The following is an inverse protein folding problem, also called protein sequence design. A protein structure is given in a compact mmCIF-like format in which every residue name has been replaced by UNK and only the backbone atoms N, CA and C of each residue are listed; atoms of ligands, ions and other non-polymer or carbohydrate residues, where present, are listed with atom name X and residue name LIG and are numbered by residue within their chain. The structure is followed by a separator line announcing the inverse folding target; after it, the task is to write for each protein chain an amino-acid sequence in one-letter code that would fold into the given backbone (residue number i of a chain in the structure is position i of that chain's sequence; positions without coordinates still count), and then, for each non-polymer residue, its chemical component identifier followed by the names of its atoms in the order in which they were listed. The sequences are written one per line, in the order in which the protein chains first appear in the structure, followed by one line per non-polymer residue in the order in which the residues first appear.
data_IF_425317415611
#
_entry.id   IF_425317415611
#
_cell.length_a   1.000
_cell.length_b   1.000
_cell.length_c   1.000
_cell.angle_alpha   90.00
_cell.angle_beta   90.00
_cell.angle_gamma   90.00
#
_symmetry.space_group_name_H-M   'P 1'
#
loop_
_entity.id
_entity.type
_entity.pdbx_description
1 polymer ?
#
# COMPACT_ATOMS: atom_id res chain seq x y z
N UNK A 1 -27.84 -10.07 5.59
CA UNK A 1 -26.49 -10.42 6.46
C UNK A 1 -25.95 -9.80 5.51
N UNK A 2 -24.68 -9.14 5.40
CA UNK A 2 -24.01 -8.66 4.35
C UNK A 2 -22.79 -9.81 4.37
N UNK A 3 -22.65 -9.66 2.41
CA UNK A 3 -22.09 -10.27 1.76
C UNK A 3 -20.54 -10.61 2.02
N UNK A 4 -19.81 -11.87 1.77
CA UNK A 4 -18.57 -12.08 1.66
C UNK A 4 -18.30 -11.85 -0.26
N UNK A 5 -17.54 -10.74 -0.24
CA UNK A 5 -17.11 -10.11 -1.34
C UNK A 5 -15.77 -10.33 -1.63
N UNK A 6 -15.02 -10.20 -3.04
CA UNK A 6 -13.58 -10.27 -3.35
C UNK A 6 -13.24 -9.02 -3.08
N UNK A 7 -13.72 -7.97 -2.54
CA UNK A 7 -13.08 -6.61 -1.38
C UNK A 7 -12.58 -7.15 0.08
N UNK A 8 -13.35 -8.27 0.43
CA UNK A 8 -12.69 -9.06 1.77
C UNK A 8 -11.49 -9.29 1.54
N UNK A 9 -11.49 -10.45 0.63
CA UNK A 9 -10.25 -11.28 0.01
C UNK A 9 -9.12 -10.33 -0.15
N UNK A 10 -9.27 -9.41 -0.81
CA UNK A 10 -8.70 -8.20 -1.33
C UNK A 10 -7.86 -7.66 0.20
N UNK A 11 -8.74 -7.08 1.27
CA UNK A 11 -8.81 -6.50 2.21
C UNK A 11 -8.00 -7.29 3.50
N UNK A 12 -8.26 -8.61 3.34
CA UNK A 12 -7.95 -9.49 3.91
C UNK A 12 -6.32 -9.66 4.57
N UNK A 13 -5.39 -9.66 3.81
CA UNK A 13 -4.19 -9.27 3.29
C UNK A 13 -3.58 -8.38 3.99
N UNK A 14 -4.33 -6.95 3.77
CA UNK A 14 -3.62 -5.54 4.29
C UNK A 14 -4.24 -5.64 6.10
N UNK A 15 -5.43 -6.42 6.40
CA UNK A 15 -5.85 -5.80 7.73
C UNK A 15 -7.26 -6.85 7.86
N UNK A 16 -7.16 -7.92 8.64
CA UNK A 16 -8.60 -8.61 9.28
C UNK A 16 -9.37 -7.60 10.43
N UNK A 17 -8.88 -6.65 10.57
CA UNK A 17 -10.32 -5.68 11.46
C UNK A 17 -11.11 -5.09 10.09
N UNK A 18 -10.31 -4.62 9.54
CA UNK A 18 -11.35 -3.53 8.55
C UNK A 18 -12.50 -4.32 8.01
N UNK A 19 -11.90 -6.21 7.45
CA UNK A 19 -12.84 -6.81 7.18
C UNK A 19 -13.78 -6.91 8.35
N UNK A 20 -13.90 -7.53 9.49
CA UNK A 20 -14.13 -7.95 10.01
C UNK A 20 -15.15 -6.41 10.41
N UNK A 21 -14.86 -5.04 10.61
CA UNK A 21 -15.96 -4.13 10.26
C UNK A 21 -16.84 -3.74 9.02
N UNK A 22 -16.03 -4.19 8.18
CA UNK A 22 -16.53 -4.22 6.52
C UNK A 22 -18.06 -5.35 6.61
N UNK A 23 -17.50 -5.84 7.24
CA UNK A 23 -18.84 -7.57 7.39
C UNK A 23 -20.17 -6.93 8.80
N UNK A 24 -19.53 -6.92 9.81
CA UNK A 24 -20.42 -6.56 10.90
C UNK A 24 -20.50 -4.61 11.41
N UNK A 25 -19.46 -4.15 11.30
CA UNK A 25 -19.76 -2.52 11.73
C UNK A 25 -20.47 -2.06 10.38
N UNK A 26 -20.76 -0.73 11.20
CA UNK A 26 -21.24 0.33 11.08
C UNK A 26 -20.93 1.03 10.22
N UNK A 27 -21.07 1.27 8.75
CA UNK A 27 -20.55 2.13 7.42
C UNK A 27 -20.49 3.25 7.84
N UNK A 28 -21.28 4.45 8.84
CA UNK A 28 -21.41 5.37 9.00
C UNK A 28 -19.61 6.17 9.36
N UNK A 29 -19.29 4.78 10.18
CA UNK A 29 -18.40 5.12 11.14
C UNK A 29 -16.83 5.03 10.10
N UNK A 30 -16.67 5.03 8.88
CA UNK A 30 -15.92 5.29 7.75
C UNK A 30 -16.23 6.84 7.88
N UNK A 31 -14.82 7.26 7.85
CA UNK A 31 -14.36 8.30 7.13
C UNK A 31 -14.74 8.97 5.72
N UNK A 32 -15.49 9.40 5.09
CA UNK A 32 -15.06 10.07 3.85
C UNK A 32 -14.13 9.91 2.99
N UNK A 33 -14.40 9.79 1.85
CA UNK A 33 -12.88 9.28 0.69
C UNK A 33 -12.45 10.80 0.30
N UNK A 34 -11.39 10.82 0.22
CA UNK A 34 -10.88 12.26 0.25
C UNK A 34 -10.66 12.50 -1.55
N UNK A 35 -10.34 13.79 -1.93
CA UNK A 35 -10.75 13.36 -3.46
C UNK A 35 -9.81 13.57 -4.10
N UNK A 36 -8.24 13.28 -3.60
CA UNK A 36 -7.36 12.57 -4.47
C UNK A 36 -7.72 10.64 -3.91
N UNK A 37 -8.23 10.36 -3.70
CA UNK A 37 -8.72 8.87 -3.63
C UNK A 37 -10.12 8.93 -4.81
N UNK A 38 -11.00 9.94 -4.32
CA UNK A 38 -11.97 9.60 -5.71
C UNK A 38 -11.31 9.63 -6.94
N UNK A 39 -10.40 10.25 -6.88
CA UNK A 39 -9.52 10.74 -8.41
C UNK A 39 -8.78 9.33 -9.10
N UNK A 40 -8.59 8.54 -7.89
CA UNK A 40 -7.69 7.21 -7.94
C UNK A 40 -8.73 6.40 -8.41
N UNK A 41 -9.72 6.25 -7.29
CA UNK A 41 -11.18 5.26 -7.76
C UNK A 41 -11.32 5.58 -9.41
N UNK A 42 -11.80 6.54 -9.55
CA UNK A 42 -12.25 7.10 -11.09
C UNK A 42 -11.28 6.64 -12.26
N UNK A 43 -10.38 6.71 -12.15
CA UNK A 43 -9.11 6.65 -13.13
C UNK A 43 -9.28 4.74 -13.45
N UNK A 44 -9.39 4.09 -11.86
CA UNK A 44 -9.50 2.57 -12.12
C UNK A 44 -10.89 2.52 -12.63
N UNK A 45 -11.98 3.04 -12.76
CA UNK A 45 -13.01 2.61 -13.51
C UNK A 45 -13.32 3.09 -14.85
N UNK A 46 -12.12 4.49 -15.31
CA UNK A 46 -12.15 4.45 -16.65
C UNK A 46 -11.04 3.39 -17.88
N UNK A 47 -10.24 3.09 -16.93
CA UNK A 47 -9.08 1.84 -17.43
C UNK A 47 -10.10 1.23 -17.49
N UNK A 48 -10.92 0.48 -16.50
CA UNK A 48 -12.02 -0.70 -16.56
C UNK A 48 -12.36 -0.62 -18.38
N UNK A 49 -13.67 0.43 -17.83
CA UNK A 49 -14.64 0.79 -19.03
C UNK A 49 -13.87 0.81 -20.27
N UNK A 50 -12.84 1.13 -20.88
CA UNK A 50 -12.15 1.61 -22.15
C UNK A 50 -11.75 -0.39 -22.18
N UNK A 51 -11.15 -0.97 -21.18
CA UNK A 51 -10.96 -2.89 -21.24
C UNK A 51 -12.09 -3.27 -21.83
N UNK A 52 -13.21 -2.86 -21.09
CA UNK A 52 -14.84 -3.84 -21.83
C UNK A 52 -15.31 -3.20 -22.63
N UNK A 53 -15.24 -1.49 -23.15
CA UNK A 53 -15.28 -0.71 -24.68
C UNK A 53 -14.41 -2.04 -25.52
N UNK A 54 -13.39 -1.98 -25.39
CA UNK A 54 -12.55 -2.55 -26.33
C UNK A 54 -12.91 -4.60 -26.76
N UNK A 55 -13.74 -4.88 -25.79
CA UNK A 55 -13.91 -6.19 -25.86
C UNK A 55 -15.17 -6.47 -26.81
N UNK A 56 -15.70 -5.40 -26.30
CA UNK A 56 -17.43 -5.25 -26.48
C UNK A 56 -18.33 -6.31 -26.07
N UNK A 57 -18.18 -6.95 -24.70
CA UNK A 57 -18.86 -7.87 -24.25
C UNK A 57 -19.75 -7.18 -23.43
N UNK A 58 -21.54 -7.44 -23.46
CA UNK A 58 -21.99 -7.01 -22.17
C UNK A 58 -22.20 -7.15 -21.32
N UNK A 59 -22.92 -6.34 -20.35
CA UNK A 59 -23.03 -6.55 -18.77
C UNK A 59 -24.38 -6.87 -18.65
N UNK A 60 -24.69 -7.53 -17.45
CA UNK A 60 -25.90 -8.10 -17.53
C UNK A 60 -27.33 -6.98 -16.64
N UNK A 61 -28.29 -6.48 -17.41
CA UNK A 61 -29.07 -5.63 -16.92
C UNK A 61 -30.02 -5.73 -15.52
N UNK A 62 -30.28 -5.41 -14.62
CA UNK A 62 -30.81 -5.74 -13.34
C UNK A 62 -30.67 -4.31 -12.32
N UNK A 63 -32.22 -4.50 -11.60
CA UNK A 63 -32.22 -2.96 -10.28
C UNK A 63 -31.01 -2.88 -9.82
N UNK A 64 -30.19 -2.19 -9.41
CA UNK A 64 -29.29 -1.36 -8.49
C UNK A 64 -29.75 -1.91 -7.18
N UNK A 65 -28.32 -3.20 -6.69
CA UNK A 65 -28.25 -3.78 -5.70
C UNK A 65 -29.68 -4.96 -5.58
N UNK A 66 -30.14 -4.72 -6.50
CA UNK A 66 -31.03 -6.69 -6.78
C UNK A 66 -30.19 -7.45 -7.37
N UNK A 67 -28.87 -8.52 -6.70
CA UNK A 67 -27.89 -8.96 -6.94
C UNK A 67 -28.55 -10.41 -7.20
N UNK A 68 -29.59 -10.83 -6.62
CA UNK A 68 -30.60 -12.00 -7.38
C UNK A 68 -31.12 -11.84 -8.75
N UNK A 69 -31.28 -10.71 -9.52
CA UNK A 69 -31.83 -10.17 -9.97
C UNK A 69 -30.22 -10.38 -11.16
N UNK A 70 -29.25 -10.26 -10.45
CA UNK A 70 -28.26 -9.98 -11.56
C UNK A 70 -27.44 -11.22 -11.62
N UNK A 71 -27.24 -11.64 -10.79
CA UNK A 71 -27.23 -13.50 -11.21
C UNK A 71 -27.92 -14.22 -11.72
N UNK A 72 -29.08 -14.12 -11.97
CA UNK A 72 -29.74 -14.74 -12.89
C UNK A 72 -30.17 -14.27 -14.31
N UNK A 73 -29.58 -13.08 -14.19
CA UNK A 73 -29.60 -12.38 -15.37
C UNK A 73 -28.06 -12.98 -16.17
N UNK A 74 -26.64 -12.86 -15.29
CA UNK A 74 -25.37 -13.07 -15.57
C UNK A 74 -25.69 -14.37 -16.38
N UNK A 75 -26.35 -15.74 -15.43
CA UNK A 75 -26.64 -16.92 -15.73
C UNK A 75 -27.47 -17.11 -17.42
N UNK A 76 -28.23 -16.30 -17.47
CA UNK A 76 -28.83 -16.27 -18.89
C UNK A 76 -27.94 -16.03 -19.77
N UNK A 77 -27.13 -15.26 -19.61
CA UNK A 77 -26.65 -14.51 -20.77
C UNK A 77 -25.27 -16.00 -21.10
N UNK A 78 -24.66 -16.72 -19.54
CA UNK A 78 -23.76 -17.64 -19.74
C UNK A 78 -24.25 -18.73 -20.82
N UNK A 79 -25.45 -18.94 -20.12
CA UNK A 79 -26.18 -20.19 -20.85
C UNK A 79 -26.81 -20.15 -22.12
N UNK A 80 -26.64 -18.82 -22.56
CA UNK A 80 -27.07 -18.39 -24.02
C UNK A 80 -25.58 -18.73 -24.85
N UNK A 81 -23.97 -18.33 -24.05
CA UNK A 81 -23.11 -18.86 -24.64
C UNK A 81 -22.84 -18.07 -25.50
N UNK A 82 -22.94 -16.49 -25.25
CA UNK A 82 -22.22 -15.02 -25.99
C UNK A 82 -20.57 -15.55 -25.23
N UNK A 83 -19.62 -14.97 -26.42
CA UNK A 83 -18.43 -14.68 -26.34
C UNK A 83 -17.92 -14.62 -25.17
N UNK A 84 -18.11 -13.43 -24.40
CA UNK A 84 -17.75 -13.20 -22.82
C UNK A 84 -19.05 -11.65 -22.38
N UNK A 85 -19.10 -11.77 -20.55
CA UNK A 85 -19.53 -11.12 -19.94
C UNK A 85 -18.96 -9.78 -19.54
N UNK A 86 -19.52 -9.05 -19.29
CA UNK A 86 -18.39 -7.86 -18.43
C UNK A 86 -19.28 -7.77 -16.93
N UNK A 87 -18.56 -7.51 -16.29
CA UNK A 87 -19.62 -6.81 -14.59
C UNK A 87 -20.43 -8.02 -13.74
N UNK A 88 -20.04 -9.31 -14.38
CA UNK A 88 -20.95 -10.47 -14.07
C UNK A 88 -21.31 -10.81 -12.82
N UNK A 89 -22.66 -11.29 -12.18
CA UNK A 89 -22.83 -11.68 -11.34
C UNK A 89 -22.94 -12.63 -10.71
N UNK A 90 -21.92 -13.37 -10.11
CA UNK A 90 -22.02 -14.37 -9.10
C UNK A 90 -21.94 -14.80 -7.57
N UNK A 91 -23.52 -15.47 -7.31
CA UNK A 91 -23.55 -15.87 -6.10
C UNK A 91 -23.65 -17.49 -5.98
N UNK A 92 -23.09 -17.13 -4.13
CA UNK A 92 -22.96 -18.55 -3.74
C UNK A 92 -23.19 -18.74 -2.48
N UNK A 93 -24.17 -19.19 -1.58
CA UNK A 93 -24.36 -19.25 -0.23
C UNK A 93 -24.59 -17.74 -0.20
N UNK A 94 -23.51 -17.28 1.49
CA UNK A 94 -23.90 -15.91 2.00
C UNK A 94 -22.28 -15.34 0.76
N UNK A 95 -22.11 -15.58 -0.41
CA UNK A 95 -21.15 -14.51 -0.73
C UNK A 95 -21.58 -13.87 -2.26
N UNK A 96 -20.45 -12.85 -2.80
CA UNK A 96 -20.93 -12.20 -3.75
C UNK A 96 -19.84 -11.75 -4.60
N UNK A 97 -19.61 -12.34 -5.76
CA UNK A 97 -18.68 -12.16 -6.17
C UNK A 97 -18.79 -11.55 -8.11
N UNK A 98 -18.33 -10.06 -8.34
CA UNK A 98 -18.91 -9.57 -9.10
C UNK A 98 -17.40 -9.02 -10.11
N UNK A 99 -16.66 -10.52 -10.89
CA UNK A 99 -15.75 -10.18 -11.69
C UNK A 99 -15.72 -9.26 -13.07
N UNK A 100 -14.63 -8.29 -13.36
CA UNK A 100 -14.87 -7.36 -14.34
C UNK A 100 -14.91 -8.20 -15.67
N UNK A 101 -14.89 -9.31 -16.02
CA UNK A 101 -14.62 -10.32 -17.07
C UNK A 101 -14.86 -11.68 -17.25
N UNK A 102 -16.12 -12.30 -17.79
CA UNK A 102 -16.10 -13.99 -17.94
C UNK A 102 -15.79 -14.44 -19.68
N UNK A 103 -15.22 -15.05 -19.70
CA UNK A 103 -14.50 -15.59 -20.96
C UNK A 103 -15.11 -16.56 -21.24
N UNK A 104 -15.81 -17.06 -22.52
CA UNK A 104 -16.06 -18.19 -22.97
C UNK A 104 -15.03 -19.21 -23.36
N UNK A 105 -14.81 -20.61 -22.81
CA UNK A 105 -13.97 -20.91 -23.37
C UNK A 105 -14.13 -22.59 -24.04
N UNK A 106 -13.44 -23.27 -24.66
CA UNK A 106 -14.10 -24.94 -25.06
C UNK A 106 -14.17 -25.83 -24.08
N UNK A 107 -14.93 -26.43 -23.73
CA UNK A 107 -15.09 -27.47 -22.83
C UNK A 107 -16.08 -27.70 -22.08
N UNK A 108 -16.30 -29.08 -21.65
CA UNK A 108 -17.88 -29.71 -21.13
C UNK A 108 -18.13 -28.99 -19.73
N UNK A 109 -19.43 -28.19 -19.99
CA UNK A 109 -19.64 -27.83 -18.63
C UNK A 109 -20.94 -28.33 -18.47
N UNK A 110 -22.29 -27.84 -16.97
CA UNK A 110 -23.20 -27.75 -17.25
C UNK A 110 -23.86 -26.60 -18.66
N UNK A 111 -23.24 -25.72 -19.11
CA UNK A 111 -23.78 -24.69 -19.93
C UNK A 111 -23.44 -25.24 -21.44
N UNK A 112 -22.93 -26.63 -21.37
CA UNK A 112 -22.97 -27.07 -22.66
C UNK A 112 -21.12 -27.93 -23.09
N UNK A 113 -21.14 -27.66 -24.33
CA UNK A 113 -19.70 -27.85 -24.94
C UNK A 113 -18.25 -26.70 -24.88
N UNK A 114 -18.85 -25.33 -23.80
CA UNK A 114 -18.31 -24.73 -23.12
C UNK A 114 -17.98 -24.11 -21.78
N UNK A 115 -17.52 -23.34 -21.40
CA UNK A 115 -17.66 -23.25 -20.36
C UNK A 115 -16.75 -21.41 -19.94
N UNK A 116 -16.72 -20.68 -18.75
CA UNK A 116 -16.53 -19.49 -18.50
C UNK A 116 -14.88 -19.67 -17.80
N UNK A 117 -13.97 -18.77 -18.12
CA UNK A 117 -13.02 -18.40 -17.08
C UNK A 117 -13.43 -17.11 -16.85
N UNK A 118 -12.75 -16.72 -15.19
CA UNK A 118 -12.58 -15.38 -14.66
C UNK A 118 -11.50 -14.33 -15.15
N UNK A 119 -11.84 -13.36 -15.19
CA UNK A 119 -10.52 -12.06 -15.71
C UNK A 119 -11.05 -11.18 -14.74
N UNK A 120 -10.27 -10.23 -14.30
CA UNK A 120 -10.08 -9.09 -13.65
C UNK A 120 -9.22 -7.81 -14.33
N UNK A 121 -9.91 -6.78 -14.32
CA UNK A 121 -9.07 -5.82 -14.73
C UNK A 121 -8.04 -5.17 -13.28
N UNK A 122 -6.43 -4.92 -13.52
CA UNK A 122 -5.79 -4.31 -12.43
C UNK A 122 -5.37 -2.88 -13.41
N UNK A 123 -5.17 -1.83 -12.47
CA UNK A 123 -4.40 -0.77 -12.94
C UNK A 123 -2.94 -0.69 -12.43
N UNK A 124 -2.46 -1.71 -11.47
CA UNK A 124 -1.13 -2.35 -11.44
C UNK A 124 -0.40 -2.70 -12.77
N UNK A 125 1.03 -2.43 -12.92
CA UNK A 125 1.67 -2.69 -14.04
C UNK A 125 2.19 -4.95 -13.85
N UNK A 126 2.12 -4.96 -12.53
CA UNK A 126 2.27 -6.30 -12.55
C UNK A 126 1.41 -7.01 -11.65
N UNK A 127 0.97 -8.28 -11.42
CA UNK A 127 0.16 -8.73 -10.79
C UNK A 127 0.36 -8.91 -9.42
N UNK A 128 -0.32 -9.26 -8.52
CA UNK A 128 -0.29 -9.31 -7.02
C UNK A 128 -0.83 -10.19 -6.46
N UNK A 129 -0.63 -10.76 -5.21
CA UNK A 129 -1.30 -11.82 -4.76
C UNK A 129 -2.72 -11.98 -4.48
N UNK A 130 -2.91 -10.41 -3.58
CA UNK A 130 -4.31 -9.94 -3.59
C UNK A 130 -5.05 -9.94 -4.39
N UNK A 131 -4.79 -10.03 -5.72
CA UNK A 131 -5.64 -9.97 -7.07
C UNK A 131 -6.20 -11.50 -7.64
N UNK A 132 -4.56 -12.08 -7.91
CA UNK A 132 -4.69 -13.14 -7.72
C UNK A 132 -6.17 -13.99 -6.58
N UNK A 133 -5.96 -13.88 -5.47
CA UNK A 133 -6.79 -14.78 -4.74
C UNK A 133 -8.10 -13.64 -4.94
N UNK A 134 -8.49 -12.74 -5.32
CA UNK A 134 -9.65 -11.71 -5.79
C UNK A 134 -10.45 -13.20 -6.97
N UNK A 135 -9.61 -13.38 -8.34
CA UNK A 135 -10.08 -13.85 -9.34
C UNK A 135 -10.50 -15.31 -9.01
N UNK A 136 -9.77 -16.28 -7.73
CA UNK A 136 -9.77 -17.57 -7.42
C UNK A 136 -10.94 -17.17 -6.76
N UNK A 137 -11.54 -16.75 -5.91
CA UNK A 137 -12.59 -16.45 -5.04
C UNK A 137 -14.10 -16.38 -6.25
N UNK A 138 -13.94 -15.36 -7.30
CA UNK A 138 -15.14 -15.96 -8.46
C UNK A 138 -15.01 -16.84 -9.44
N UNK A 139 -13.33 -17.26 -9.52
CA UNK A 139 -13.68 -18.79 -9.79
C UNK A 139 -14.37 -19.86 -9.48
N UNK A 140 -14.31 -19.78 -7.98
CA UNK A 140 -15.06 -20.86 -7.26
C UNK A 140 -16.58 -20.73 -7.37
N UNK A 141 -17.00 -19.57 -7.36
CA UNK A 141 -18.44 -18.86 -7.02
C UNK A 141 -18.96 -19.45 -8.75
N UNK A 142 -17.82 -19.17 -9.80
CA UNK A 142 -18.24 -19.42 -11.21
C UNK A 142 -18.07 -21.22 -11.38
N UNK A 143 -17.76 -22.06 -10.84
CA UNK A 143 -17.90 -23.34 -10.58
C UNK A 143 -18.90 -24.24 -10.34
N UNK A 144 -19.37 -23.54 -8.84
CA UNK A 144 -20.74 -23.57 -8.67
C UNK A 144 -21.40 -23.70 -9.47
N UNK A 145 -21.91 -22.57 -10.50
CA UNK A 145 -23.08 -22.23 -11.55
C UNK A 145 -22.36 -23.15 -12.93
N UNK A 146 -21.52 -23.48 -13.01
CA UNK A 146 -21.36 -24.13 -14.21
C UNK A 146 -20.77 -25.74 -14.28
N UNK A 147 -20.88 -26.10 -12.76
CA UNK A 147 -20.34 -27.35 -12.53
C UNK A 147 -19.35 -27.97 -12.87
N UNK A 148 -18.61 -27.12 -13.06
CA UNK A 148 -17.17 -26.79 -13.63
C UNK A 148 -15.83 -25.86 -13.01
N UNK A 149 -15.07 -26.57 -12.28
CA UNK A 149 -13.90 -24.97 -11.36
C UNK A 149 -13.04 -24.87 -13.02
N UNK A 150 -12.47 -23.43 -13.30
CA UNK A 150 -12.17 -23.24 -14.67
C UNK A 150 -10.66 -23.79 -14.08
N UNK A 151 -9.55 -24.47 -14.97
CA UNK A 151 -8.23 -24.47 -14.99
C UNK A 151 -7.34 -23.27 -14.62
N UNK A 152 -8.03 -21.99 -15.25
CA UNK A 152 -7.27 -20.77 -14.92
C UNK A 152 -8.07 -19.66 -14.97
N UNK A 153 -6.88 -18.63 -14.37
CA UNK A 153 -8.00 -17.42 -13.75
C UNK A 153 -6.92 -16.22 -14.89
N UNK A 154 -7.58 -15.12 -15.15
CA UNK A 154 -6.29 -14.03 -15.47
C UNK A 154 -6.57 -12.84 -14.74
N UNK A 155 -5.62 -12.08 -14.98
CA UNK A 155 -6.16 -10.17 -14.53
C UNK A 155 -5.52 -9.46 -15.98
N UNK A 156 -6.05 -8.79 -16.44
CA UNK A 156 -5.70 -7.51 -17.73
C UNK A 156 -5.28 -6.17 -16.79
N UNK A 157 -3.47 -6.18 -16.92
CA UNK A 157 -2.95 -5.06 -16.54
C UNK A 157 -3.20 -3.74 -17.42
N UNK A 158 -3.05 -2.87 -16.37
CA UNK A 158 -2.30 -1.63 -17.11
C UNK A 158 -2.39 -1.01 -18.54
N UNK A 159 -1.34 -2.06 -18.84
CA UNK A 159 -0.52 -1.77 -20.28
C UNK A 159 -1.68 -2.84 -20.96
N UNK A 160 -2.71 -3.20 -20.79
CA UNK A 160 -3.50 -4.48 -21.48
C UNK A 160 -2.98 -5.18 -21.73
N UNK A 161 -1.82 -6.06 -21.30
CA UNK A 161 -1.05 -7.48 -21.08
C UNK A 161 -2.30 -8.25 -20.12
N UNK A 162 -2.22 -9.42 -20.45
CA UNK A 162 -3.13 -10.66 -20.21
C UNK A 162 -2.49 -11.32 -19.12
N UNK A 163 -2.35 -11.37 -18.09
CA UNK A 163 -1.75 -12.23 -17.13
C UNK A 163 -2.09 -13.62 -16.73
N UNK A 164 -2.32 -14.79 -17.30
CA UNK A 164 -2.87 -15.89 -17.00
C UNK A 164 -2.18 -16.64 -15.74
N UNK A 165 -2.91 -17.31 -14.58
CA UNK A 165 -2.36 -18.01 -13.98
C UNK A 165 -3.42 -19.77 -13.41
N UNK A 166 -2.77 -20.43 -12.94
CA UNK A 166 -3.63 -21.85 -12.47
C UNK A 166 -4.43 -21.67 -11.15
N UNK A 167 -5.72 -21.66 -11.16
CA UNK A 167 -6.33 -21.87 -9.92
C UNK A 167 -5.98 -22.69 -8.59
N UNK A 168 -5.71 -24.12 -9.10
CA UNK A 168 -5.38 -24.92 -8.25
C UNK A 168 -3.89 -24.61 -7.50
N UNK A 169 -3.13 -23.88 -8.07
CA UNK A 169 -1.36 -23.58 -7.24
C UNK A 169 -2.00 -22.39 -6.06
N UNK A 170 -3.23 -21.93 -5.91
CA UNK A 170 -3.45 -20.53 -5.27
C UNK A 170 -4.79 -21.35 -4.11
N UNK A 171 -5.45 -22.40 -4.43
CA UNK A 171 -6.60 -23.14 -3.67
C UNK A 171 -6.32 -23.15 -2.34
N UNK A 172 -4.91 -23.96 -1.54
CA UNK A 172 -4.89 -23.98 -0.18
C UNK A 172 -4.65 -22.44 0.74
N UNK A 173 -4.01 -21.60 -0.05
CA UNK A 173 -4.09 -20.34 0.28
C UNK A 173 -5.48 -19.39 0.56
N UNK A 174 -5.89 -19.52 -0.61
CA UNK A 174 -7.96 -19.38 -0.63
C UNK A 174 -8.51 -19.43 0.06
N UNK A 175 -8.53 -21.56 0.39
CA UNK A 175 -9.36 -22.01 1.51
C UNK A 175 -8.78 -20.93 3.36
N UNK A 176 -7.45 -20.99 3.37
CA UNK A 176 -7.03 -20.36 4.68
C UNK A 176 -7.92 -18.70 4.33
N UNK A 177 -7.65 -18.09 3.57
CA UNK A 177 -8.38 -16.61 3.76
C UNK A 177 -9.77 -16.65 4.01
N UNK A 178 -10.61 -17.68 3.05
CA UNK A 178 -12.03 -17.70 3.32
C UNK A 178 -12.23 -18.50 4.87
N UNK A 179 -11.92 -19.23 5.49
CA UNK A 179 -11.57 -20.14 6.59
C UNK A 179 -11.76 -18.75 7.45
N UNK A 180 -10.21 -17.47 7.39
CA UNK A 180 -10.29 -16.42 8.42
C UNK A 180 -12.01 -15.54 8.14
N UNK A 181 -11.78 -15.35 7.01
CA UNK A 181 -13.20 -14.48 6.46
C UNK A 181 -14.47 -14.85 7.56
N UNK A 182 -15.03 -15.93 6.83
CA UNK A 182 -15.60 -17.01 7.97
C UNK A 182 -15.74 -16.65 9.52
N UNK A 183 -14.54 -16.86 10.19
CA UNK A 183 -14.25 -16.69 11.37
C UNK A 183 -14.58 -15.50 11.89
N UNK A 184 -14.16 -14.56 11.32
CA UNK A 184 -14.28 -12.83 11.50
C UNK A 184 -15.75 -12.36 10.97
N UNK A 185 -16.73 -13.28 10.21
CA UNK A 185 -17.92 -12.68 10.17
C UNK A 185 -18.58 -13.44 11.80
N UNK A 186 -18.00 -14.73 12.10
CA UNK A 186 -18.98 -15.43 13.27
C UNK A 186 -18.87 -14.75 14.73
N UNK A 187 -17.18 -14.34 14.51
CA UNK A 187 -16.55 -13.98 15.76
C UNK A 187 -15.68 -12.49 15.83
N UNK A 188 -16.04 -11.34 14.96
CA UNK A 188 -15.52 -10.73 14.97
C UNK A 188 -15.15 -9.33 16.06
N UNK A 189 -15.63 -10.05 16.94
CA UNK A 189 -14.27 -9.51 18.20
C UNK A 189 -13.17 -10.36 18.41
N UNK A 190 -13.09 -11.63 17.88
CA UNK A 190 -11.74 -12.32 17.91
C UNK A 190 -10.10 -11.36 17.07
N UNK A 191 -10.71 -10.39 16.72
CA UNK A 191 -9.93 -9.66 15.86
C UNK A 191 -9.57 -8.46 16.85
N UNK A 192 -8.66 -7.93 17.02
CA UNK A 192 -7.98 -6.50 17.55
C UNK A 192 -7.22 -5.32 16.52
N UNK A 193 -7.47 -4.53 16.43
CA UNK A 193 -6.81 -3.65 15.68
C UNK A 193 -5.07 -3.71 15.96
N UNK A 194 -4.08 -3.43 14.72
CA UNK A 194 -2.99 -3.70 15.23
C UNK A 194 -2.01 -2.34 14.04
N UNK A 195 -1.42 -1.42 14.68
CA UNK A 195 -0.77 -0.01 14.32
C UNK A 195 -0.24 -0.25 12.98
N UNK A 196 -0.34 -0.54 11.51
CA UNK A 196 0.04 -0.85 10.81
C UNK A 196 0.56 0.32 9.34
N UNK A 197 1.51 0.26 8.36
CA UNK A 197 1.19 1.30 7.12
C UNK A 197 -0.11 1.17 6.64
N UNK A 198 -0.85 -0.39 6.98
CA UNK A 198 -2.31 0.04 5.98
C UNK A 198 -3.63 1.46 6.78
N UNK A 199 -2.95 1.76 7.52
CA UNK A 199 -3.74 2.64 8.46
C UNK A 199 -3.70 3.84 8.13
N UNK A 200 -2.74 4.49 7.51
CA UNK A 200 -2.89 5.85 6.54
C UNK A 200 -3.64 6.44 5.81
N UNK A 201 -4.04 4.89 4.71
CA UNK A 201 -5.24 5.25 3.90
C UNK A 201 -6.73 4.47 4.30
N UNK A 202 -6.81 4.20 5.38
CA UNK A 202 -7.73 2.98 5.57
C UNK A 202 -9.08 4.07 6.26
N UNK A 203 -10.18 4.09 5.91
CA UNK A 203 -11.01 4.34 6.15
C UNK A 203 -11.84 4.38 7.01
N UNK A 204 -11.18 2.52 7.70
CA UNK A 204 -11.65 2.74 9.60
C UNK A 204 -10.73 3.34 10.28
N UNK A 205 -9.38 3.68 9.91
CA UNK A 205 -8.73 4.35 10.86
C UNK A 205 -9.15 5.29 12.09
N UNK A 206 -10.57 6.46 11.86
CA UNK A 206 -10.66 6.66 13.39
C UNK A 206 -11.33 6.22 14.20
N UNK A 207 -11.99 4.99 13.76
CA UNK A 207 -12.54 3.94 14.40
C UNK A 207 -11.56 2.83 15.38
N UNK A 208 -10.18 2.70 14.89
CA UNK A 208 -9.47 1.64 15.38
C UNK A 208 -8.21 2.65 16.30
N UNK A 209 -7.92 3.73 15.72
CA UNK A 209 -7.06 4.23 15.78
C UNK A 209 -6.91 4.89 17.96
N UNK A 210 -8.52 5.20 18.08
CA UNK A 210 -8.72 5.85 19.82
C UNK A 210 -8.77 4.13 20.22
N UNK A 211 -9.16 3.23 20.07
CA UNK A 211 -9.22 2.06 20.51
C UNK A 211 -7.60 1.93 20.73
N UNK A 212 -6.57 1.30 19.96
CA UNK A 212 -5.17 1.79 20.32
C UNK A 212 -4.43 2.63 21.69
N UNK A 213 -4.77 3.95 21.26
CA UNK A 213 -4.56 4.90 21.73
C UNK A 213 -5.03 4.74 23.28
N UNK A 214 -6.31 4.26 23.39
CA UNK A 214 -6.84 3.82 25.15
C UNK A 214 -6.20 2.90 25.70
N UNK A 215 -6.01 1.71 24.57
CA UNK A 215 -5.25 0.46 25.22
C UNK A 215 -3.69 0.68 25.59
N UNK A 216 -2.97 1.75 25.14
CA UNK A 216 -1.77 2.26 25.20
C UNK A 216 -0.52 1.32 24.29
N UNK A 217 -1.56 0.72 23.30
CA UNK A 217 -1.11 -0.49 22.73
C UNK A 217 -0.28 -0.93 22.41
N UNK A 218 1.13 -1.98 22.09
CA UNK A 218 2.50 -1.94 21.80
C UNK A 218 2.54 -1.94 20.57
N UNK A 219 1.29 -2.24 19.63
CA UNK A 219 1.55 -1.83 17.89
C UNK A 219 1.99 -0.64 17.61
N UNK A 220 2.17 0.62 18.33
CA UNK A 220 2.74 1.62 18.46
C UNK A 220 4.22 1.67 18.75
N UNK A 221 4.63 0.70 18.89
CA UNK A 221 6.60 -0.01 18.66
C UNK A 221 7.01 -0.03 18.02
N UNK A 222 7.66 0.64 17.40
CA UNK A 222 8.51 0.26 16.37
C UNK A 222 9.50 -1.42 15.92
N UNK A 223 9.30 -2.25 14.90
CA UNK A 223 9.54 -3.72 14.78
C UNK A 223 8.46 -4.52 15.47
N UNK A 224 7.55 -4.11 16.22
CA UNK A 224 6.29 -4.69 16.51
C UNK A 224 5.54 -5.71 15.56
N UNK A 225 5.60 -7.27 16.21
CA UNK A 225 4.79 -7.96 15.25
C UNK A 225 3.18 -8.23 16.04
N UNK A 226 2.23 -9.01 15.59
CA UNK A 226 0.94 -9.36 16.27
C UNK A 226 1.77 -10.52 17.09
N UNK A 227 2.41 -11.42 16.68
CA UNK A 227 3.09 -12.50 17.66
C UNK A 227 3.89 -11.72 18.50
N UNK A 228 4.83 -10.99 18.61
CA UNK A 228 5.73 -10.15 19.77
C UNK A 228 4.64 -9.37 20.37
N UNK A 229 3.54 -8.70 20.20
CA UNK A 229 2.72 -8.44 21.02
C UNK A 229 2.13 -9.01 21.77
N UNK A 230 1.55 -10.32 21.23
CA UNK A 230 0.54 -11.20 22.15
C UNK A 230 1.47 -12.01 23.22
N UNK A 231 2.77 -11.82 22.67
CA UNK A 231 3.90 -13.14 23.25
C UNK A 231 4.20 -11.46 24.82
N UNK A 232 4.52 -10.37 24.43
CA UNK A 232 4.42 -9.65 25.49
C UNK A 232 3.15 -9.58 26.51
N UNK A 233 2.26 -8.91 26.00
CA UNK A 233 0.92 -9.25 26.62
C UNK A 233 0.70 -10.77 27.76
N UNK A 234 0.64 -11.84 26.91
CA UNK A 234 0.60 -12.89 28.12
C UNK A 234 2.08 -12.94 28.87
N UNK A 235 2.99 -12.55 28.44
CA UNK A 235 4.16 -12.30 29.91
C UNK A 235 3.45 -11.35 30.75
N UNK A 236 2.48 -10.72 30.42
CA UNK A 236 1.81 -9.67 31.72
C UNK A 236 2.45 -8.05 31.44
N UNK A 237 3.14 -8.14 30.36
CA UNK A 237 3.34 -6.41 30.21
C UNK A 237 2.57 -5.98 28.78
N UNK A 238 1.47 -5.88 28.74
CA UNK A 238 0.32 -4.78 28.07
C UNK A 238 0.59 -3.49 28.67
N UNK A 239 0.91 -2.84 27.00
CA UNK A 239 0.78 -1.50 27.03
C UNK A 239 2.31 -0.99 27.15
N UNK A 240 2.41 0.32 26.62
CA UNK A 240 4.06 0.83 26.33
C UNK A 240 4.45 1.41 27.92
N UNK A 241 3.66 1.77 28.47
CA UNK A 241 4.04 2.14 30.05
C UNK A 241 4.42 1.01 30.63
N UNK A 242 3.56 -0.08 30.60
CA UNK A 242 4.03 -1.28 31.46
C UNK A 242 5.39 -1.91 31.01
N UNK A 243 5.48 -1.49 29.62
CA UNK A 243 6.97 -2.14 29.22
C UNK A 243 8.02 -1.47 29.56
N UNK A 244 7.68 -0.22 29.63
CA UNK A 244 8.94 0.34 29.73
C UNK A 244 9.51 0.92 31.54
N UNK A 245 8.12 0.65 32.05
CA UNK A 245 8.45 0.35 33.85
C UNK A 245 8.82 -0.64 34.29
N UNK A 246 9.02 -1.97 33.50
CA UNK A 246 9.03 -3.06 33.63
C UNK A 246 10.65 -3.69 33.93
N UNK A 247 10.96 -4.42 35.06
CA UNK A 247 12.80 -4.87 34.92
C UNK A 247 12.93 -5.85 33.72
N UNK A 248 14.41 -5.29 33.31
CA UNK A 248 14.25 -5.86 31.58
C UNK A 248 15.10 -7.41 31.61
N UNK A 249 15.17 -7.92 32.92
CA UNK A 249 15.19 -9.73 33.06
C UNK A 249 14.21 -10.03 33.18
N UNK A 250 13.02 -9.63 33.78
CA UNK A 250 11.71 -9.81 33.86
C UNK A 250 11.25 -10.22 32.56
N UNK A 251 11.33 -9.23 31.64
CA UNK A 251 10.25 -9.18 30.82
C UNK A 251 11.25 -10.02 29.45
N UNK A 252 12.90 -10.17 29.74
CA UNK A 252 13.88 -11.45 28.93
C UNK A 252 13.01 -12.72 29.34
N UNK A 253 12.99 -13.18 30.46
CA UNK A 253 12.75 -14.41 31.13
C UNK A 253 11.17 -14.79 30.52
N UNK A 254 10.20 -13.77 31.03
CA UNK A 254 9.23 -14.36 31.11
C UNK A 254 8.71 -14.02 29.40
N UNK A 255 8.91 -13.45 28.67
CA UNK A 255 8.49 -13.43 27.24
C UNK A 255 9.59 -14.11 26.58
N UNK A 256 10.88 -14.43 27.01
CA UNK A 256 11.25 -15.39 26.40
C UNK A 256 12.29 -14.74 25.24
N UNK A 257 12.68 -13.29 25.62
CA UNK A 257 12.80 -13.00 24.56
C UNK A 257 14.63 -12.63 24.80
N UNK A 258 15.52 -12.40 23.68
CA UNK A 258 16.56 -12.12 23.77
C UNK A 258 16.94 -10.37 24.60
N UNK A 259 17.90 -9.95 25.72
CA UNK A 259 17.92 -8.76 26.16
C UNK A 259 17.89 -7.60 25.55
N UNK A 260 19.05 -8.06 24.35
CA UNK A 260 19.02 -6.66 23.30
C UNK A 260 17.66 -6.29 22.57
N UNK A 261 16.54 -6.96 22.54
CA UNK A 261 15.45 -7.09 22.08
C UNK A 261 14.50 -6.16 23.01
N UNK A 262 14.72 -6.78 24.66
CA UNK A 262 13.91 -6.24 25.59
C UNK A 262 14.50 -4.20 25.89
N UNK A 263 15.61 -4.34 25.54
CA UNK A 263 16.57 -3.01 26.04
C UNK A 263 15.89 -2.26 24.55
N UNK A 264 15.93 -2.78 23.42
CA UNK A 264 15.36 -1.95 22.31
C UNK A 264 13.77 -1.96 22.21
N UNK A 265 12.70 -2.80 22.92
CA UNK A 265 11.67 -2.34 23.06
C UNK A 265 11.21 -1.50 24.33
N UNK A 266 12.21 -1.59 25.42
CA UNK A 266 11.98 -0.43 26.20
C UNK A 266 12.40 0.88 26.05
N UNK A 267 13.29 1.30 25.24
CA UNK A 267 13.67 2.25 24.29
C UNK A 267 12.81 2.72 23.98
N UNK A 268 12.10 1.83 22.71
CA UNK A 268 10.71 2.27 22.16
C UNK A 268 9.83 2.79 22.62
N UNK A 269 9.29 2.44 23.97
CA UNK A 269 8.40 2.33 24.66
C UNK A 269 8.45 3.78 25.42
N UNK A 270 9.85 3.58 25.80
CA UNK A 270 10.53 5.26 26.70
C UNK A 270 10.30 6.33 25.75
N UNK A 271 10.40 6.20 24.33
CA UNK A 271 10.71 7.20 23.47
C UNK A 271 8.82 7.14 22.77
N UNK A 272 8.09 6.77 23.23
CA UNK A 272 6.45 6.99 22.71
C UNK A 272 5.91 7.17 23.99
N UNK A 273 6.33 7.15 25.20
CA UNK A 273 6.05 8.16 26.18
C UNK A 273 6.53 9.39 26.27
N UNK A 274 7.46 9.63 25.90
CA UNK A 274 7.84 11.11 25.88
C UNK A 274 7.59 11.69 24.63
N UNK A 275 6.86 11.12 23.66
CA UNK A 275 6.49 11.36 22.42
C UNK A 275 7.60 12.05 21.48
N UNK A 276 9.12 11.56 22.17
CA UNK A 276 10.00 12.27 20.97
C UNK A 276 11.18 11.56 20.54
N UNK A 277 11.58 11.23 19.74
CA UNK A 277 12.61 10.40 19.19
C UNK A 277 13.87 10.32 19.96
N UNK A 278 14.21 9.04 20.56
CA UNK A 278 15.74 9.04 21.15
C UNK A 278 16.69 9.03 20.22
N UNK A 279 17.51 9.48 20.50
CA UNK A 279 18.73 9.65 19.48
C UNK A 279 19.93 8.32 20.27
N UNK A 280 19.58 7.74 19.24
CA UNK A 280 20.96 6.55 18.83
C UNK A 280 22.71 6.88 19.22
N UNK A 281 23.53 6.76 20.21
CA UNK A 281 24.07 7.40 20.05
C UNK A 281 25.16 6.87 18.72
N UNK A 282 25.89 8.11 18.40
CA UNK A 282 26.68 8.28 16.90
C UNK A 282 27.61 9.34 16.88
N UNK A 283 28.91 9.11 16.46
CA UNK A 283 29.76 9.72 16.64
C UNK A 283 29.79 10.20 15.13
N UNK A 284 30.81 11.04 14.35
CA UNK A 284 31.11 11.78 13.41
C UNK A 284 30.74 11.17 12.16
N UNK A 285 30.52 9.88 12.01
CA UNK A 285 30.69 8.50 11.28
C UNK A 285 29.38 8.85 10.50
N UNK A 286 28.25 9.62 11.11
CA UNK A 286 26.83 9.84 10.80
C UNK A 286 26.52 10.67 9.77
N UNK A 287 27.22 12.03 9.99
CA UNK A 287 27.14 12.57 8.36
C UNK A 287 27.06 12.37 7.45
N UNK A 288 26.34 13.25 6.63
CA UNK A 288 26.12 12.16 5.12
C UNK A 288 25.87 13.97 3.98
N UNK A 289 26.73 13.94 3.52
CA UNK A 289 27.14 15.62 2.39
C UNK A 289 26.60 14.61 1.14
N UNK A 290 26.00 15.56 0.70
CA UNK A 290 25.18 15.25 -0.38
C UNK A 290 24.06 16.01 -1.30
N UNK A 291 23.78 15.58 -2.38
CA UNK A 291 22.90 16.71 -3.07
C UNK A 291 21.07 15.71 -2.42
N UNK A 292 20.71 16.48 -2.31
CA UNK A 292 19.17 16.02 -1.67
C UNK A 292 18.20 15.67 -3.14
N UNK A 293 17.41 14.87 -3.19
CA UNK A 293 16.60 14.39 -4.64
C UNK A 293 15.65 13.80 -3.73
N UNK A 294 13.90 14.22 -4.37
CA UNK A 294 12.92 14.16 -4.45
C UNK A 294 12.34 14.43 -5.32
N UNK A 295 11.06 13.13 -5.53
CA UNK A 295 9.97 13.50 -6.37
C UNK A 295 8.56 12.98 -6.03
N UNK A 296 8.12 13.49 -6.74
CA UNK A 296 6.20 13.19 -7.05
C UNK A 296 6.17 12.41 -7.96
N UNK A 297 5.09 11.34 -7.58
CA UNK A 297 4.83 10.62 -8.72
C UNK A 297 3.48 10.25 -9.15
N UNK A 298 3.40 9.35 -9.98
CA UNK A 298 2.13 9.26 -10.28
C UNK A 298 1.88 7.29 -10.57
N UNK A 299 1.95 6.75 -9.45
CA UNK A 299 1.57 5.08 -9.89
C UNK A 299 0.92 4.53 -10.78
N UNK A 300 -0.38 5.74 -11.01
CA UNK A 300 -0.98 4.72 -11.52
C UNK A 300 -0.81 5.38 -13.29
N UNK A 301 -0.40 6.65 -13.74
CA UNK A 301 0.58 6.07 -14.96
C UNK A 301 1.80 5.86 -15.14
N UNK A 302 2.66 5.30 -13.94
CA UNK A 302 3.75 5.50 -13.96
C UNK A 302 4.90 6.56 -14.56
N UNK A 303 4.23 7.74 -13.71
CA UNK A 303 4.87 8.91 -14.55
C UNK A 303 5.37 9.76 -13.45
N UNK A 304 6.65 10.47 -13.82
CA UNK A 304 7.20 11.39 -13.08
C UNK A 304 6.47 13.20 -12.95
N UNK A 305 5.78 13.30 -11.97
CA UNK A 305 4.68 14.56 -12.21
C UNK A 305 5.90 16.15 -11.76
N UNK A 306 6.96 15.66 -10.52
CA UNK A 306 7.78 16.43 -10.37
C UNK A 306 9.21 16.33 -10.32
N UNK A 307 10.61 16.35 -10.27
CA UNK A 307 11.67 16.05 -9.61
C UNK A 307 12.24 17.16 -9.30
N UNK A 308 13.35 17.38 -7.88
CA UNK A 308 13.84 18.39 -7.37
C UNK A 308 15.27 17.85 -7.15
N UNK A 309 15.99 18.91 -6.91
CA UNK A 309 17.15 18.94 -6.21
C UNK A 309 17.65 19.60 -5.67
N UNK A 310 18.72 19.62 -4.68
CA UNK A 310 18.57 21.16 -4.12
C UNK A 310 20.93 20.44 -4.03
N UNK A 311 21.06 21.15 -4.45
CA UNK A 311 22.57 20.95 -4.56
C UNK A 311 23.76 21.66 -3.56
N UNK A 312 24.73 21.51 -2.97
CA UNK A 312 25.89 22.28 -2.05
C UNK A 312 25.63 23.83 -2.03
N UNK A 313 25.17 24.53 -3.10
CA UNK A 313 24.92 25.37 -2.92
C UNK A 313 23.57 26.47 -2.31
N UNK A 314 23.20 24.96 -1.93
CA UNK A 314 21.30 25.25 -1.27
C UNK A 314 20.44 25.88 -2.55
N UNK A 315 20.91 25.93 -4.00
CA UNK A 315 19.81 26.18 -4.86
C UNK A 315 19.19 24.88 -5.50
N UNK A 316 17.81 25.21 -4.89
CA UNK A 316 16.65 24.33 -5.41
C UNK A 316 16.29 23.95 -7.20
N UNK A 317 16.68 22.91 -7.83
CA UNK A 317 16.53 22.81 -9.34
C UNK A 317 15.74 21.84 -9.24
N UNK A 318 14.59 22.17 -10.58
CA UNK A 318 13.73 21.22 -10.37
C UNK A 318 12.95 21.47 -11.74
N UNK A 319 12.28 20.08 -11.87
CA UNK A 319 11.22 20.04 -13.13
C UNK A 319 10.00 19.53 -13.34
N UNK A 320 9.19 19.97 -13.97
CA UNK A 320 7.99 18.90 -14.63
C UNK A 320 7.79 18.54 -15.45
N UNK A 321 7.88 17.29 -16.10
CA UNK A 321 8.29 16.79 -17.35
C UNK A 321 6.87 17.04 -18.18
N UNK A 322 6.66 17.64 -19.03
CA UNK A 322 6.04 17.80 -20.41
C UNK A 322 4.98 16.53 -20.79
N UNK A 323 6.26 15.04 -20.92
CA UNK A 323 5.71 14.24 -21.66
C UNK A 323 6.67 12.69 -20.87
N UNK A 324 6.56 11.34 -20.90
CA UNK A 324 6.97 10.15 -20.49
C UNK A 324 8.51 10.21 -21.35
N UNK A 325 8.74 10.85 -22.52
CA UNK A 325 9.98 11.11 -22.77
C UNK A 325 11.05 11.81 -22.37
N UNK A 326 10.61 13.00 -21.73
CA UNK A 326 11.17 13.91 -21.33
C UNK A 326 11.71 14.45 -19.57
N UNK A 327 11.31 12.96 -19.53
CA UNK A 327 11.41 12.18 -17.99
C UNK A 327 13.02 12.18 -17.78
N UNK A 328 13.82 11.36 -18.73
CA UNK A 328 14.98 11.03 -18.35
C UNK A 328 16.03 12.10 -18.76
N UNK A 329 15.62 12.70 -20.21
CA UNK A 329 16.55 13.64 -20.07
C UNK A 329 16.69 15.24 -19.23
N UNK A 330 15.39 15.25 -19.40
CA UNK A 330 15.51 16.41 -18.14
C UNK A 330 15.99 16.31 -16.46
N UNK A 331 15.51 15.01 -16.05
CA UNK A 331 16.50 14.52 -15.11
C UNK A 331 18.21 15.06 -15.25
N UNK A 332 18.42 13.88 -16.61
CA UNK A 332 19.84 14.68 -16.70
C UNK A 332 20.63 15.56 -17.27
N UNK A 333 19.72 16.81 -17.44
CA UNK A 333 19.74 18.07 -17.29
C UNK A 333 20.08 18.62 -15.67
N UNK A 334 19.13 18.13 -14.73
CA UNK A 334 19.22 18.51 -13.72
C UNK A 334 20.41 17.95 -12.84
N UNK A 335 20.45 16.87 -13.44
CA UNK A 335 22.01 16.28 -12.58
C UNK A 335 22.99 16.15 -13.14
N UNK A 336 23.41 17.06 -14.08
CA UNK A 336 24.76 17.38 -14.84
C UNK A 336 25.11 18.77 -14.06
N UNK A 337 24.33 19.68 -13.64
CA UNK A 337 24.67 20.76 -12.77
C UNK A 337 25.51 20.47 -11.64
N UNK A 338 25.27 19.02 -10.67
CA UNK A 338 25.55 18.59 -9.69
C UNK A 338 26.85 18.12 -9.68
N UNK A 339 27.98 18.66 -8.66
CA UNK A 339 29.62 17.84 -8.46
C UNK A 339 29.45 16.19 -8.94
N UNK A 340 30.33 15.71 -10.00
CA UNK A 340 30.74 14.48 -10.45
C UNK A 340 30.53 13.37 -9.34
N UNK A 341 30.91 13.56 -8.09
CA UNK A 341 31.33 12.65 -7.17
C UNK A 341 30.01 13.06 -5.85
N UNK A 342 29.44 13.71 -6.21
CA UNK A 342 28.25 14.37 -4.96
C UNK A 342 27.50 13.11 -4.96
N UNK A 343 27.14 12.66 -3.89
CA UNK A 343 26.14 11.46 -3.25
C UNK A 343 24.72 12.06 -3.47
N UNK A 344 23.84 11.21 -3.77
CA UNK A 344 22.31 11.14 -4.45
C UNK A 344 20.98 10.79 -3.18
N UNK A 345 21.05 12.28 -2.35
CA UNK A 345 20.57 11.55 -0.99
C UNK A 345 19.01 11.49 -1.11
N UNK A 346 18.44 10.54 -0.89
CA UNK A 346 17.06 10.35 -1.69
C UNK A 346 16.19 9.67 0.04
N UNK A 347 14.82 9.87 -0.41
CA UNK A 347 14.16 8.97 0.68
C UNK A 347 13.31 7.63 0.12
N UNK A 348 13.64 6.54 0.54
CA UNK A 348 13.03 5.33 0.50
C UNK A 348 13.74 4.81 -0.85
N UNK A 349 12.45 4.00 -1.96
CA UNK A 349 12.24 3.13 -3.34
C UNK A 349 12.17 4.26 -4.83
N UNK A 350 11.34 5.45 -4.18
CA UNK A 350 10.83 5.66 -5.21
C UNK A 350 11.67 6.26 -6.64
N UNK A 351 12.68 6.87 -6.27
CA UNK A 351 13.99 7.47 -7.17
C UNK A 351 14.61 6.31 -7.65
N UNK A 352 15.30 5.41 -7.02
CA UNK A 352 15.88 4.28 -7.17
C UNK A 352 14.72 3.58 -8.10
N UNK A 353 13.61 3.15 -8.03
CA UNK A 353 12.84 2.14 -9.14
C UNK A 353 12.22 3.54 -10.50
N UNK A 354 12.08 4.59 -10.10
CA UNK A 354 12.00 5.28 -11.66
C UNK A 354 12.94 5.24 -11.93
N UNK A 355 14.18 5.52 -11.60
CA UNK A 355 15.40 5.64 -12.62
C UNK A 355 15.86 4.64 -12.94
N UNK A 356 15.92 3.42 -12.26
CA UNK A 356 16.46 1.88 -13.24
C UNK A 356 15.14 1.69 -14.07
N UNK A 357 13.90 2.07 -14.18
CA UNK A 357 12.68 2.15 -15.11
C UNK A 357 12.79 2.82 -16.26
N UNK A 358 13.47 4.23 -16.15
CA UNK A 358 13.71 4.75 -17.38
C UNK A 358 14.72 4.89 -18.04
N UNK A 359 15.91 4.15 -17.44
CA UNK A 359 17.71 4.32 -17.77
C UNK A 359 17.77 2.89 -18.35
N UNK A 360 17.09 2.29 -18.32
CA UNK A 360 17.49 0.53 -18.98
C UNK A 360 18.07 1.08 -20.95
N UNK A 361 19.06 0.95 -20.87
CA UNK A 361 19.81 0.82 -21.94
C UNK A 361 20.40 2.08 -21.81
N UNK A 362 20.51 3.15 -21.40
CA UNK A 362 21.43 3.83 -21.40
C UNK A 362 22.53 4.11 -20.53
N UNK A 363 23.68 4.26 -21.41
CA UNK A 363 24.91 4.40 -21.27
C UNK A 363 25.38 4.93 -19.72
N UNK A 364 25.91 4.80 -18.67
CA UNK A 364 26.60 5.10 -17.98
C UNK A 364 25.39 5.29 -16.39
N UNK A 365 23.91 4.80 -16.83
CA UNK A 365 23.15 4.88 -15.64
C UNK A 365 23.51 4.18 -14.24
N UNK A 366 24.19 3.10 -14.17
CA UNK A 366 24.99 2.21 -13.20
C UNK A 366 25.90 3.37 -12.06
N UNK A 367 26.56 4.26 -13.28
CA UNK A 367 27.64 5.39 -12.44
C UNK A 367 26.54 6.47 -11.56
N UNK A 368 25.25 6.41 -12.21
CA UNK A 368 24.31 7.36 -11.56
C UNK A 368 23.82 6.59 -10.10
N UNK A 369 23.32 5.48 -10.09
CA UNK A 369 22.62 4.46 -9.33
C UNK A 369 23.81 4.03 -8.00
N UNK A 370 25.00 4.09 -8.02
CA UNK A 370 26.33 4.40 -7.12
C UNK A 370 26.33 5.66 -6.24
N UNK A 371 25.83 6.38 -7.13
CA UNK A 371 25.77 7.51 -6.06
C UNK A 371 24.54 7.76 -5.07
N UNK A 372 23.38 6.59 -5.31
CA UNK A 372 22.32 6.60 -4.61
C UNK A 372 22.44 6.38 -3.25
N UNK A 373 21.39 7.63 -1.95
CA UNK A 373 21.96 6.65 -0.68
C UNK A 373 20.56 7.06 -0.20
N UNK A 374 20.22 6.02 -0.24
CA UNK A 374 18.47 5.42 0.99
C UNK A 374 18.91 6.50 2.46
N UNK A 375 18.40 7.77 2.52
CA UNK A 375 18.10 8.21 3.72
C UNK A 375 17.04 7.70 4.77
N UNK A 376 15.96 7.19 4.37
CA UNK A 376 15.17 6.53 5.00
C UNK A 376 15.46 5.25 6.19
N UNK A 377 16.58 4.72 5.73
CA UNK A 377 17.04 3.71 6.10
C UNK A 377 17.92 4.36 7.08
N UNK A 378 18.90 5.55 7.08
CA UNK A 378 19.95 5.99 8.15
C UNK A 378 19.57 6.84 8.94
N UNK A 379 18.28 7.97 8.56
CA UNK A 379 17.27 8.41 9.39
C UNK A 379 16.67 7.01 10.65
N UNK A 380 16.02 6.34 10.02
CA UNK A 380 14.77 5.32 11.14
C UNK A 380 16.42 4.72 11.87
N UNK A 381 17.94 4.34 11.57
CA UNK A 381 18.56 3.30 12.48
C UNK A 381 19.42 4.80 13.20
N UNK A 382 19.33 6.26 13.22
CA UNK A 382 19.53 7.20 13.59
C UNK A 382 19.06 7.86 15.36
N UNK A 383 17.73 7.21 15.18
CA UNK A 383 16.98 7.26 16.61
C UNK A 383 16.15 6.00 17.08
N UNK A 384 15.64 5.82 18.07
CA UNK A 384 14.56 5.01 18.19
C UNK A 384 13.36 5.87 18.09
N UNK A 385 12.51 5.86 17.56
CA UNK A 385 11.20 6.51 17.00
C UNK A 385 9.90 6.12 17.69
N UNK A 386 9.34 7.08 18.03
CA UNK A 386 8.19 7.13 19.63
C UNK A 386 6.86 6.01 18.61
N UNK A 387 6.88 5.50 17.27
CA UNK A 387 6.10 5.00 16.48
C UNK A 387 6.34 4.36 15.20
N UNK A 388 6.33 3.63 14.46
CA UNK A 388 6.66 2.95 12.99
C UNK A 388 6.57 4.45 12.32
N UNK A 389 7.52 4.60 11.33
CA UNK A 389 7.37 5.27 10.31
C UNK A 389 7.72 4.85 8.88
N UNK A 390 6.26 4.82 8.15
CA UNK A 390 6.71 3.99 7.15
C UNK A 390 6.63 5.18 5.90
N UNK A 391 6.70 6.45 5.75
CA UNK A 391 6.83 7.07 4.77
C UNK A 391 7.59 8.85 5.38
N UNK A 392 8.04 9.22 4.24
CA UNK A 392 8.43 10.91 4.29
C UNK A 392 7.58 11.71 5.11
N UNK A 393 6.04 11.73 5.07
CA UNK A 393 5.15 12.52 5.87
C UNK A 393 5.11 11.74 7.55
N UNK A 394 5.32 11.09 7.86
CA UNK A 394 5.48 10.42 9.23
C UNK A 394 6.65 10.41 9.94
N UNK A 395 7.17 10.48 9.21
CA UNK A 395 9.32 11.28 9.48
C UNK A 395 9.23 12.30 10.10
N UNK A 396 8.81 13.29 9.38
CA UNK A 396 8.47 14.66 9.66
C UNK A 396 7.44 14.80 10.53
N UNK A 397 6.70 14.69 11.01
CA UNK A 397 5.69 14.36 12.00
C UNK A 397 6.19 14.39 13.09
N UNK A 398 6.80 12.84 13.31
CA UNK A 398 7.12 12.19 14.67
C UNK A 398 9.03 12.97 15.01
N UNK A 399 9.62 13.25 13.71
CA UNK A 399 10.87 13.87 14.46
C UNK A 399 11.14 15.58 14.79
N UNK A 400 10.64 15.98 13.59
CA UNK A 400 10.43 17.85 13.52
C UNK A 400 9.26 18.05 14.43
N UNK A 401 7.76 17.39 14.98
CA UNK A 401 6.80 17.75 15.24
C UNK A 401 5.69 18.68 14.01
N UNK A 402 6.67 19.05 12.98
CA UNK A 402 5.48 19.62 11.89
C UNK A 402 4.40 18.75 11.25
N UNK A 403 3.57 19.48 10.90
CA UNK A 403 2.92 18.94 9.60
C UNK A 403 3.33 18.70 8.30
N UNK A 404 3.55 17.16 7.86
CA UNK A 404 4.26 17.30 6.29
C UNK A 404 3.05 17.45 5.39
N UNK A 405 1.73 17.41 5.43
CA UNK A 405 0.51 17.73 4.78
C UNK A 405 0.29 19.36 4.50
N UNK A 406 1.21 20.41 5.14
CA UNK A 406 1.13 21.52 5.26
C UNK A 406 1.04 22.33 3.68
N UNK A 407 1.53 21.89 2.32
CA UNK A 407 1.45 21.60 1.47
C UNK A 407 0.66 20.80 0.77
N UNK A 408 -0.24 20.42 1.16
CA UNK A 408 -0.62 19.34 0.29
C UNK A 408 -0.25 17.69 0.82
N UNK A 409 -0.37 17.06 0.35
CA UNK A 409 -0.49 15.26 0.41
C UNK A 409 0.34 15.20 -1.25
N UNK A 410 1.71 13.92 -0.52
CA UNK A 410 2.08 13.75 -1.89
C UNK A 410 1.04 12.85 -3.02
N UNK A 411 -0.02 11.97 -2.35
CA UNK A 411 -1.06 11.39 -3.02
C UNK A 411 -1.98 12.70 -3.90
N UNK A 412 -2.02 13.75 -3.93
CA UNK A 412 -2.72 14.48 -4.72
C UNK A 412 -1.73 14.57 -5.91
N UNK A 413 -0.83 14.00 -6.03
CA UNK A 413 0.77 14.87 -7.67
C UNK A 413 -0.34 14.27 -8.33
N UNK A 414 -0.98 13.30 -8.68
CA UNK A 414 -1.21 12.43 -9.95
C UNK A 414 -2.43 13.43 -10.55
N UNK A 415 -3.54 13.86 -9.74
CA UNK A 415 -4.60 14.70 -9.58
C UNK A 415 -4.24 16.18 -10.04
N UNK A 416 -3.34 16.64 -9.23
CA UNK A 416 -2.90 17.98 -9.85
C UNK A 416 -1.66 18.13 -11.08
N UNK A 417 -1.40 17.25 -11.36
CA UNK A 417 -0.58 16.97 -12.58
C UNK A 417 -1.55 17.17 -13.72
N UNK A 418 -2.89 16.19 -13.33
CA UNK A 418 -3.66 16.30 -14.93
C UNK A 418 -4.50 17.73 -14.77
N UNK A 419 -4.27 18.16 -13.78
CA UNK A 419 -5.28 19.63 -13.25
C UNK A 419 -4.48 20.66 -14.46
N UNK A 420 -3.08 20.70 -14.40
CA UNK A 420 -2.04 21.78 -14.83
C UNK A 420 -1.79 22.54 -13.73
N UNK A 421 -2.18 21.76 -12.41
CA UNK A 421 -1.76 22.73 -11.38
C UNK A 421 -0.20 22.72 -10.88
N UNK A 422 0.53 22.93 -11.93
CA UNK A 422 1.89 22.48 -11.85
C UNK A 422 2.52 23.41 -10.47
N UNK A 423 2.57 24.75 -10.09
CA UNK A 423 2.78 25.47 -9.07
C UNK A 423 2.46 24.84 -7.74
N UNK A 424 1.38 24.33 -7.41
CA UNK A 424 1.12 23.05 -6.48
C UNK A 424 2.16 21.87 -6.01
N UNK A 425 2.62 21.93 -7.71
CA UNK A 425 3.14 20.53 -7.46
C UNK A 425 5.12 20.96 -7.27
N UNK A 426 5.42 22.21 -7.59
CA UNK A 426 6.53 22.42 -7.32
C UNK A 426 6.60 22.87 -5.70
N UNK A 427 5.40 23.85 -5.31
CA UNK A 427 5.20 23.87 -3.79
C UNK A 427 5.33 22.65 -2.88
N UNK A 428 5.03 21.92 -3.32
CA UNK A 428 4.29 20.67 -2.31
C UNK A 428 6.13 19.85 -2.72
N UNK A 429 6.51 19.48 -3.68
CA UNK A 429 7.81 18.86 -4.21
C UNK A 429 9.25 19.49 -3.12
N UNK A 430 8.98 21.05 -3.39
CA UNK A 430 10.79 21.68 -2.72
C UNK A 430 9.98 21.70 -1.11
N UNK A 431 8.79 21.76 -0.32
CA UNK A 431 8.54 21.62 0.72
C UNK A 431 8.70 20.24 1.51
N UNK A 432 8.73 19.42 0.82
CA UNK A 432 9.39 17.94 1.03
C UNK A 432 10.70 17.37 0.81
N UNK A 433 10.83 18.41 -0.06
CA UNK A 433 13.19 18.43 -0.35
C UNK A 433 13.68 19.30 1.46
N UNK A 434 12.88 20.53 1.42
CA UNK A 434 13.64 20.89 2.73
C UNK A 434 12.96 20.32 4.18
N UNK A 435 11.75 19.89 4.23
CA UNK A 435 11.50 18.24 5.25
C UNK A 435 12.69 17.49 5.01
N UNK A 436 13.08 16.88 3.88
CA UNK A 436 13.93 15.90 4.11
C UNK A 436 15.72 16.13 4.50
N UNK A 437 15.99 17.90 4.15
CA UNK A 437 16.82 18.56 4.54
C UNK A 437 17.00 18.60 6.28
N UNK A 438 15.36 18.76 6.61
CA UNK A 438 15.50 19.33 8.28
C UNK A 438 15.66 18.18 8.99
N UNK A 439 15.17 17.27 7.98
CA UNK A 439 15.25 15.34 8.76
C UNK A 439 16.49 14.99 9.22
N UNK A 440 17.21 15.12 7.66
CA UNK A 440 19.35 14.88 7.73
C UNK A 440 19.78 15.54 9.15
N UNK A 441 19.49 17.49 9.13
CA UNK A 441 19.89 17.85 10.18
C UNK A 441 19.93 17.53 11.93
N UNK A 442 18.58 17.19 11.78
CA UNK A 442 17.94 16.97 12.96
C UNK A 442 18.38 15.30 13.92
N UNK A 443 18.54 14.50 13.14
CA UNK A 443 19.43 13.26 13.23
C UNK A 443 20.43 12.66 13.06
N UNK A 444 21.13 12.90 12.22
CA UNK A 444 22.74 12.82 11.39
C UNK A 444 23.81 13.87 11.63
N UNK A 445 23.27 15.25 11.62
CA UNK A 445 24.01 16.60 11.94
C UNK A 445 24.13 17.04 13.35
N UNK A 446 23.16 16.54 13.87
CA UNK A 446 22.83 17.22 15.10
C UNK A 446 24.24 16.95 16.62
N UNK A 447 24.91 17.82 17.02
CA UNK A 447 26.09 17.30 17.65
C UNK A 447 25.59 17.12 19.18
N UNK A 448 25.13 16.16 19.35
CA UNK A 448 24.87 15.93 21.15
C UNK A 448 25.48 14.65 21.06
N UNK A 449 26.57 14.59 21.89
CA UNK A 449 27.44 13.60 22.57
C UNK A 449 26.85 14.09 24.01
N UNK A 450 25.71 14.01 24.36
CA UNK A 450 25.13 13.99 25.79
C UNK A 450 25.98 12.67 26.72
N UNK A 451 27.08 13.33 26.80
CA UNK A 451 28.00 11.85 27.69
C UNK A 451 27.54 12.23 29.07
#
# INVERSE_FOLDING_TARGET
MKRTTGTHVYTLLKCAKAVALDLVGDRELKRPLRPEEEFVLARGRDLEARIVEGLGWSEPEFPPRDWEAGASATESMLRSGVEGVSQGILLGGDRLGIPDLLRREPGASVLGEFHYVVGDVKSSARPRSDQILQVVFYSELLAELQGRRPEYGYLVLRDGSEHRFAIEDYLPAFRRVMEEIDGLRDAPESVRPFWSSACGGCAWSPVCSPELEADDDLSFLPGMTRSLRDGLERAGFAGCARLDAADAADVASRARLEPVMVERLQRAARARRSERPLLEPGGANRRVDGAFVHLLFDPFADRLCWIGVVGPDDQVRDLVPDSRDDELSGWMALFAELPPDARLLHYGRSLPRWFEHRSHHEPGSLRVEARFVDLARRLRAAAVLPTPVFGLEAHVGVVLGLDAHRKGRADEAAMRFEQGDFDWLREKGRSDLADLRALTAALLESAEVTT
#
